data_IF_535516642122
#
_entry.id   IF_535516642122
#
_cell.length_a   1.000
_cell.length_b   1.000
_cell.length_c   1.000
_cell.angle_alpha   90.00
_cell.angle_beta   90.00
_cell.angle_gamma   90.00
#
_symmetry.space_group_name_H-M   'P 1'
#
loop_
_entity.id
_entity.type
_entity.pdbx_description
1 polymer ?
#
# COMPACT_ATOMS: atom_id res chain seq x y z
N UNK A 1 15.20 27.96 -2.83
CA UNK A 1 14.26 28.32 -3.24
C UNK A 1 15.25 29.35 -4.68
N UNK A 2 14.34 29.58 -5.73
CA UNK A 2 14.82 30.17 -7.05
C UNK A 2 13.75 31.15 -6.92
N UNK A 3 14.36 32.69 -7.30
CA UNK A 3 13.31 33.96 -7.36
C UNK A 3 14.02 34.32 -9.21
N UNK A 4 13.13 34.51 -9.80
CA UNK A 4 12.96 34.93 -11.23
C UNK A 4 12.34 36.68 -11.20
N UNK A 5 13.45 37.18 -11.73
CA UNK A 5 13.24 38.90 -11.63
C UNK A 5 13.16 38.99 -13.40
N UNK A 6 12.39 39.92 -13.91
CA UNK A 6 12.52 40.11 -15.04
C UNK A 6 12.10 41.89 -15.02
N UNK A 7 12.94 42.54 -15.95
CA UNK A 7 12.95 43.64 -16.53
C UNK A 7 12.26 43.95 -17.89
N UNK A 8 10.74 44.23 -17.89
CA UNK A 8 9.70 44.31 -19.34
C UNK A 8 9.56 45.43 -19.66
N UNK A 9 11.00 46.47 -19.11
CA UNK A 9 10.89 47.35 -20.00
C UNK A 9 11.93 48.07 -21.03
N UNK A 10 12.02 49.21 -21.39
CA UNK A 10 12.71 49.33 -22.88
C UNK A 10 14.45 49.94 -22.49
N UNK A 11 14.37 50.00 -21.08
CA UNK A 11 15.46 50.82 -20.56
C UNK A 11 16.53 49.92 -19.65
N UNK A 12 17.75 49.69 -19.38
CA UNK A 12 18.30 49.24 -18.37
C UNK A 12 17.72 49.79 -17.33
N UNK A 13 17.68 48.52 -15.84
CA UNK A 13 17.56 49.17 -14.23
C UNK A 13 18.53 49.10 -14.22
N UNK A 14 18.55 49.31 -12.47
CA UNK A 14 19.69 49.65 -11.70
C UNK A 14 19.62 48.48 -10.67
N UNK A 15 20.75 48.13 -10.43
CA UNK A 15 21.09 47.10 -9.14
C UNK A 15 20.51 47.18 -8.46
N UNK A 16 20.10 46.29 -6.81
CA UNK A 16 18.99 46.28 -6.22
C UNK A 16 19.52 45.10 -5.02
N UNK A 17 18.48 44.66 -4.05
CA UNK A 17 18.70 43.51 -2.99
C UNK A 17 17.47 42.81 -2.75
N UNK A 18 17.52 41.56 -2.72
CA UNK A 18 16.68 40.93 -2.73
C UNK A 18 16.77 40.24 -1.23
N UNK A 19 15.41 40.38 -0.44
CA UNK A 19 15.10 40.34 1.07
C UNK A 19 14.36 39.16 1.20
N UNK A 20 14.75 37.91 1.38
CA UNK A 20 14.06 36.73 1.76
C UNK A 20 13.41 36.80 3.27
N UNK A 21 12.00 36.80 3.74
CA UNK A 21 11.32 36.16 4.92
C UNK A 21 10.08 35.36 5.07
N UNK A 22 9.92 35.03 5.82
CA UNK A 22 8.74 34.59 6.64
C UNK A 22 7.80 35.61 6.18
N UNK A 23 6.40 35.24 6.24
CA UNK A 23 4.83 35.93 6.16
C UNK A 23 5.05 36.65 7.37
N UNK A 24 5.45 36.37 8.62
CA UNK A 24 5.40 36.94 10.24
C UNK A 24 6.31 37.70 9.83
N UNK A 25 7.66 38.06 9.01
CA UNK A 25 8.71 38.80 8.85
C UNK A 25 9.93 38.70 9.46
N UNK A 26 9.96 37.11 9.77
CA UNK A 26 11.43 36.30 10.00
C UNK A 26 12.37 36.33 8.92
N UNK A 27 13.78 36.96 8.89
CA UNK A 27 14.87 37.39 8.33
C UNK A 27 15.19 36.01 7.95
N UNK A 28 15.59 35.50 6.70
CA UNK A 28 16.04 34.13 6.24
C UNK A 28 17.37 34.23 5.27
N UNK A 29 17.28 35.36 4.59
CA UNK A 29 18.58 36.05 3.59
C UNK A 29 18.35 36.91 2.66
N UNK A 30 19.81 37.47 2.18
CA UNK A 30 19.43 38.64 1.41
C UNK A 30 20.91 38.12 -0.15
N UNK A 31 20.24 38.91 -0.83
CA UNK A 31 21.04 38.69 -2.40
C UNK A 31 20.91 39.89 -2.68
N UNK A 32 22.02 40.78 -3.32
CA UNK A 32 22.72 41.80 -3.88
C UNK A 32 21.84 40.95 -5.58
N UNK A 33 21.13 42.17 -6.56
CA UNK A 33 20.49 41.77 -7.77
C UNK A 33 22.20 42.81 -8.73
N UNK A 34 21.86 41.97 -9.52
CA UNK A 34 23.03 42.91 -10.84
C UNK A 34 22.24 44.30 -11.49
N UNK A 35 22.54 44.76 -12.22
CA UNK A 35 21.94 45.57 -13.33
C UNK A 35 20.96 44.79 -14.07
N UNK A 36 19.68 44.84 -14.57
CA UNK A 36 19.27 44.42 -15.42
C UNK A 36 18.82 44.52 -16.74
N UNK A 37 19.46 44.09 -17.90
CA UNK A 37 19.25 44.65 -19.36
C UNK A 37 17.81 45.31 -19.32
N UNK A 38 17.13 45.62 -20.56
CA UNK A 38 15.91 46.00 -20.66
C UNK A 38 15.68 44.20 -21.69
N UNK A 39 14.34 43.66 -20.93
CA UNK A 39 13.87 42.69 -21.59
C UNK A 39 14.69 41.62 -20.92
N UNK A 40 15.72 41.47 -19.97
CA UNK A 40 16.14 40.72 -19.75
C UNK A 40 15.23 39.68 -18.01
N UNK A 41 15.91 38.32 -18.29
CA UNK A 41 15.58 37.71 -17.02
C UNK A 41 16.74 37.73 -16.54
N UNK A 42 16.79 37.26 -14.65
CA UNK A 42 17.99 36.94 -13.91
C UNK A 42 17.47 36.13 -13.10
N UNK A 43 17.58 35.48 -12.74
CA UNK A 43 17.84 34.21 -11.30
C UNK A 43 18.40 34.06 -10.23
N UNK A 44 18.09 34.00 -8.85
CA UNK A 44 18.68 33.83 -7.81
C UNK A 44 17.99 33.01 -7.24
N UNK A 45 19.22 32.30 -6.41
CA UNK A 45 19.04 30.73 -5.55
C UNK A 45 19.35 31.18 -3.85
N UNK A 46 18.31 30.99 -3.50
CA UNK A 46 18.29 31.13 -1.41
C UNK A 46 18.10 29.49 -0.80
N UNK A 47 19.52 29.22 -0.26
CA UNK A 47 19.69 27.91 0.08
C UNK A 47 20.01 28.83 1.99
N UNK A 48 18.79 28.33 2.82
CA UNK A 48 18.26 28.71 4.65
C UNK A 48 18.09 27.52 5.18
N UNK A 49 17.76 27.74 6.64
CA UNK A 49 17.78 26.32 7.15
C UNK A 49 15.52 26.46 7.28
N UNK A 50 15.00 25.66 6.88
CA UNK A 50 13.14 25.70 6.74
C UNK A 50 12.76 26.14 7.94
N UNK A 51 12.31 27.11 7.96
CA UNK A 51 10.97 27.85 9.21
C UNK A 51 10.20 26.56 9.94
N UNK A 52 9.36 26.88 11.05
CA UNK A 52 9.15 25.77 11.87
C UNK A 52 7.80 25.54 11.12
N UNK A 53 7.31 23.95 11.12
CA UNK A 53 6.15 24.03 10.49
C UNK A 53 5.75 22.99 9.32
N UNK A 54 4.86 22.35 8.73
CA UNK A 54 5.27 21.44 7.79
C UNK A 54 4.86 22.79 6.53
N UNK A 55 4.77 23.27 6.42
CA UNK A 55 3.85 24.50 5.50
C UNK A 55 4.99 25.92 5.83
N UNK A 56 5.43 26.35 4.92
CA UNK A 56 5.89 27.67 4.94
C UNK A 56 5.80 28.95 3.83
N UNK A 57 5.18 30.17 4.11
CA UNK A 57 4.92 31.07 3.52
C UNK A 57 5.76 32.03 3.54
N UNK A 58 6.39 32.28 2.38
CA UNK A 58 7.98 32.53 1.98
C UNK A 58 7.38 33.93 0.98
N UNK A 59 8.07 35.54 1.33
CA UNK A 59 8.07 36.87 1.58
C UNK A 59 9.27 37.13 0.83
N UNK A 60 9.57 37.43 -0.81
CA UNK A 60 10.74 38.00 -1.49
C UNK A 60 10.51 39.36 -1.68
N UNK A 61 11.33 40.63 -1.23
CA UNK A 61 11.07 41.40 -1.04
C UNK A 61 12.43 42.34 -2.08
N UNK A 62 12.03 42.99 -3.33
CA UNK A 62 13.27 43.15 -4.31
C UNK A 62 13.34 44.53 -4.09
N UNK A 63 14.26 45.36 -3.49
CA UNK A 63 14.38 46.39 -3.09
C UNK A 63 15.22 47.37 -4.33
N UNK A 64 14.49 47.67 -5.37
CA UNK A 64 15.53 48.83 -6.55
C UNK A 64 14.88 49.70 -6.71
N UNK A 65 15.96 50.91 -5.97
CA UNK A 65 15.89 52.37 -6.74
C UNK A 65 15.14 52.62 -5.00
N UNK A 66 14.48 53.40 -5.27
CA UNK A 66 13.06 53.71 -4.42
C UNK A 66 11.83 53.06 -4.29
N UNK A 67 12.07 52.32 -5.21
CA UNK A 67 10.93 51.05 -5.18
C UNK A 67 10.82 49.76 -4.62
N UNK A 68 9.89 48.76 -4.02
CA UNK A 68 10.35 47.58 -3.23
C UNK A 68 9.07 46.95 -3.87
N UNK A 69 8.70 45.70 -4.58
CA UNK A 69 8.24 44.70 -5.25
C UNK A 69 8.45 43.12 -4.46
N UNK A 70 7.01 43.30 -4.20
CA UNK A 70 7.24 41.95 -3.17
C UNK A 70 6.46 40.36 -3.98
N UNK A 71 7.12 39.67 -3.65
CA UNK A 71 6.26 38.53 -4.35
C UNK A 71 6.27 37.31 -2.74
N UNK A 72 4.99 36.49 -3.32
CA UNK A 72 5.01 35.49 -1.82
C UNK A 72 4.69 33.95 -2.25
N UNK A 73 4.85 33.28 -1.75
CA UNK A 73 4.56 31.88 -2.13
C UNK A 73 4.39 30.69 -0.80
N UNK A 74 3.73 30.01 -0.85
CA UNK A 74 3.56 28.73 -0.42
C UNK A 74 4.70 27.41 -0.24
N UNK A 75 5.34 26.87 0.79
CA UNK A 75 6.15 25.62 0.40
C UNK A 75 6.00 24.72 1.14
N UNK A 76 5.66 23.33 0.91
CA UNK A 76 5.53 22.35 1.84
C UNK A 76 6.94 21.76 2.47
N UNK A 77 7.42 21.56 3.19
CA UNK A 77 8.45 20.84 3.77
C UNK A 77 7.87 19.20 3.49
N UNK A 78 8.77 18.59 2.46
CA UNK A 78 8.95 17.10 1.69
C UNK A 78 8.28 15.99 2.79
N UNK A 79 8.05 15.90 3.98
CA UNK A 79 7.14 15.26 5.07
C UNK A 79 5.72 15.61 4.69
N UNK A 80 5.04 14.62 3.62
CA UNK A 80 3.96 14.18 3.32
C UNK A 80 3.72 13.61 4.75
N UNK A 81 3.32 14.27 5.81
CA UNK A 81 2.60 13.39 6.37
C UNK A 81 1.33 13.02 6.23
N UNK A 82 0.90 11.61 5.68
CA UNK A 82 -0.03 11.28 5.56
C UNK A 82 -0.41 11.06 6.80
N UNK A 83 -1.66 11.52 7.49
CA UNK A 83 -2.32 11.77 8.61
C UNK A 83 -2.81 9.70 8.34
N UNK A 84 -2.43 9.30 8.00
CA UNK A 84 -3.00 8.17 7.82
C UNK A 84 -4.22 7.97 8.99
N UNK A 85 -5.63 8.97 7.96
CA UNK A 85 -6.65 8.71 8.86
C UNK A 85 -7.30 7.31 8.75
N UNK A 86 -6.69 6.31 9.11
CA UNK A 86 -7.50 4.73 9.99
C UNK A 86 -8.59 4.52 9.09
N UNK A 87 -8.62 3.95 7.97
CA UNK A 87 -9.55 3.54 7.30
C UNK A 87 -11.08 3.32 8.35
N UNK A 88 -11.70 3.40 8.86
CA UNK A 88 -12.36 3.27 9.96
C UNK A 88 -13.86 2.35 9.37
N UNK A 89 -14.13 1.29 9.13
CA UNK A 89 -14.50 0.85 8.30
C UNK A 89 -15.62 0.82 8.64
N UNK A 90 -17.17 1.42 7.92
CA UNK A 90 -18.98 1.83 8.32
C UNK A 90 -19.39 0.52 8.81
N UNK A 91 -19.14 0.49 10.14
CA UNK A 91 -19.91 -0.86 10.99
C UNK A 91 -20.95 -0.46 11.75
N UNK A 92 -21.56 1.16 11.20
CA UNK A 92 -23.06 1.55 11.33
C UNK A 92 -23.82 0.71 10.17
N UNK A 93 -23.12 0.74 8.78
CA UNK A 93 -23.41 0.11 7.67
C UNK A 93 -23.73 -1.11 7.65
N UNK A 94 -21.82 -2.01 7.95
CA UNK A 94 -22.23 -3.37 7.96
C UNK A 94 -23.16 -3.85 9.25
N UNK A 95 -23.05 -3.68 10.43
CA UNK A 95 -23.85 -4.05 11.28
C UNK A 95 -25.52 -3.95 11.87
N UNK A 96 -25.50 -2.20 11.30
CA UNK A 96 -26.89 -1.55 11.44
C UNK A 96 -28.03 -2.55 10.46
N UNK A 97 -27.71 -2.77 9.17
CA UNK A 97 -28.60 -3.71 8.62
C UNK A 97 -29.07 -4.92 9.03
N UNK A 98 -28.27 -5.70 9.91
CA UNK A 98 -28.26 -7.21 10.77
C UNK A 98 -29.17 -6.74 11.74
N UNK A 99 -29.39 -5.70 12.72
CA UNK A 99 -30.04 -5.29 13.24
C UNK A 99 -31.06 -4.86 13.37
N UNK A 100 -31.36 -4.00 12.10
CA UNK A 100 -32.91 -3.84 11.89
C UNK A 100 -33.61 -5.07 10.93
N UNK A 101 -32.69 -5.83 10.01
CA UNK A 101 -33.08 -7.02 10.18
C UNK A 101 -33.72 -7.72 11.07
N UNK A 102 -33.52 -8.04 11.77
CA UNK A 102 -33.76 -8.88 13.30
C UNK A 102 -34.71 -8.20 13.88
N UNK A 103 -34.63 -6.77 14.11
CA UNK A 103 -35.76 -6.35 14.68
C UNK A 103 -37.49 -6.19 13.48
N UNK A 104 -37.12 -6.19 12.31
CA UNK A 104 -37.85 -6.43 11.40
C UNK A 104 -38.98 -8.07 11.60
N UNK A 105 -37.72 -8.99 11.19
CA UNK A 105 -38.29 -10.33 11.96
C UNK A 105 -39.11 -10.83 13.57
N UNK A 106 -38.21 -10.41 14.16
CA UNK A 106 -38.93 -10.35 15.52
C UNK A 106 -39.99 -9.61 15.32
N UNK A 107 -40.43 -7.91 15.51
CA UNK A 107 -41.69 -7.57 15.27
C UNK A 107 -42.66 -8.60 14.16
N UNK A 108 -42.50 -8.63 13.00
CA UNK A 108 -43.45 -9.88 12.18
C UNK A 108 -43.76 -11.10 13.47
N UNK A 109 -42.46 -11.63 13.93
CA UNK A 109 -43.06 -13.03 14.73
C UNK A 109 -44.29 -12.86 15.73
N UNK A 110 -44.06 -11.65 16.68
CA UNK A 110 -44.68 -11.29 17.69
C UNK A 110 -45.94 -10.62 16.98
N UNK A 111 -45.99 -10.42 15.58
CA UNK A 111 -47.61 -9.60 15.13
C UNK A 111 -48.32 -11.31 14.73
N UNK A 112 -47.60 -11.60 14.18
CA UNK A 112 -48.26 -12.97 13.19
C UNK A 112 -48.25 -14.37 14.74
N UNK A 113 -47.80 -14.09 15.81
CA UNK A 113 -47.99 -14.77 16.77
C UNK A 113 -48.78 -14.35 17.85
N UNK A 114 -49.35 -13.16 18.00
CA UNK A 114 -50.32 -12.77 18.73
C UNK A 114 -51.62 -13.00 17.72
N UNK A 115 -51.62 -13.26 16.27
CA UNK A 115 -52.55 -13.20 15.77
C UNK A 115 -53.18 -14.84 15.77
N UNK A 116 -51.94 -15.34 16.58
CA UNK A 116 -52.38 -17.02 16.49
C UNK A 116 -53.58 -17.63 18.25
N UNK A 117 -53.00 -16.39 19.22
CA UNK A 117 -53.83 -16.63 20.30
C UNK A 117 -55.29 -16.61 19.97
N UNK A 118 -55.83 -16.23 19.12
CA UNK A 118 -57.36 -16.29 19.14
C UNK A 118 -57.36 -17.49 18.58
N UNK A 119 -56.79 -18.59 17.81
CA UNK A 119 -57.32 -19.79 17.57
C UNK A 119 -56.09 -20.92 17.52
N UNK A 120 -56.21 -21.58 19.25
CA UNK A 120 -56.22 -23.23 19.39
C UNK A 120 -55.78 -23.50 20.55
N UNK A 121 -57.06 -23.87 21.59
CA UNK A 121 -56.88 -24.62 22.35
C UNK A 121 -57.02 -25.95 22.30
N UNK A 122 -56.26 -26.41 22.33
CA UNK A 122 -56.25 -28.06 22.39
C UNK A 122 -54.54 -28.75 22.09
N UNK A 123 -55.09 -29.12 23.19
CA UNK A 123 -54.23 -30.07 24.30
C UNK A 123 -53.26 -31.67 23.07
N UNK A 124 -52.47 -32.03 23.31
CA UNK A 124 -51.78 -33.29 23.47
C UNK A 124 -50.20 -33.45 23.02
N UNK A 125 -49.68 -33.62 24.31
CA UNK A 125 -48.92 -34.68 24.55
C UNK A 125 -47.54 -35.31 24.18
N UNK A 126 -46.38 -34.92 25.02
CA UNK A 126 -45.53 -36.02 24.97
C UNK A 126 -44.82 -36.88 23.72
N UNK A 127 -43.24 -36.47 23.80
CA UNK A 127 -42.60 -37.60 24.13
C UNK A 127 -40.83 -36.29 24.10
N UNK A 128 -40.35 -37.13 24.84
CA UNK A 128 -38.82 -36.92 25.34
C UNK A 128 -38.10 -38.04 24.45
N UNK A 129 -37.15 -37.12 23.37
CA UNK A 129 -35.83 -38.34 23.08
C UNK A 129 -34.45 -36.63 23.07
N UNK A 130 -33.32 -37.80 24.10
CA UNK A 130 -32.58 -37.17 24.67
C UNK A 130 -31.28 -36.65 23.12
N UNK A 131 -31.08 -35.24 24.02
CA UNK A 131 -29.53 -35.02 23.66
C UNK A 131 -28.38 -35.54 22.62
N UNK A 132 -28.40 -34.89 21.66
CA UNK A 132 -26.81 -34.70 21.71
C UNK A 132 -26.34 -33.11 20.71
N UNK A 133 -26.25 -32.42 21.89
CA UNK A 133 -24.87 -31.36 21.70
C UNK A 133 -23.85 -31.72 20.36
N UNK A 134 -24.08 -31.15 19.38
CA UNK A 134 -22.96 -31.20 18.83
C UNK A 134 -21.72 -29.59 19.14
N UNK A 135 -21.41 -30.36 20.12
CA UNK A 135 -19.98 -29.10 20.45
C UNK A 135 -19.11 -29.18 19.33
N UNK A 136 -19.74 -27.88 18.64
CA UNK A 136 -18.70 -27.51 17.70
C UNK A 136 -16.95 -27.09 18.74
N UNK A 137 -16.54 -28.08 18.94
CA UNK A 137 -15.10 -27.88 19.54
C UNK A 137 -14.39 -26.87 18.48
N UNK A 138 -14.19 -25.57 19.20
CA UNK A 138 -13.52 -24.57 19.17
C UNK A 138 -12.06 -25.48 19.44
N UNK A 139 -11.49 -26.11 18.67
CA UNK A 139 -9.92 -26.71 18.99
C UNK A 139 -9.30 -25.19 18.86
N UNK A 140 -8.91 -24.61 20.07
CA UNK A 140 -7.31 -23.90 20.15
C UNK A 140 -6.47 -24.50 19.45
N UNK A 141 -6.46 -25.33 18.52
CA UNK A 141 -5.32 -25.50 17.72
C UNK A 141 -4.36 -24.10 17.49
N UNK A 142 -3.17 -24.54 17.88
CA UNK A 142 -1.83 -24.03 17.54
C UNK A 142 -1.75 -23.76 15.65
N UNK A 143 -1.35 -22.41 15.31
CA UNK A 143 -1.38 -22.06 14.25
C UNK A 143 -0.29 -22.05 13.75
N UNK A 144 0.14 -22.80 12.66
CA UNK A 144 1.47 -23.07 12.39
C UNK A 144 1.56 -22.24 10.52
N UNK A 145 2.58 -21.57 9.91
CA UNK A 145 3.13 -20.87 9.10
C UNK A 145 3.74 -22.05 8.34
N UNK A 146 2.84 -22.25 7.06
CA UNK A 146 3.91 -23.01 5.87
C UNK A 146 3.44 -22.17 4.53
N UNK A 147 4.65 -22.52 3.41
CA UNK A 147 4.83 -21.71 2.45
C UNK A 147 4.23 -22.83 1.47
N UNK A 148 3.57 -21.63 0.64
CA UNK A 148 3.40 -22.33 -1.04
C UNK A 148 4.43 -22.52 -1.44
N UNK A 149 4.46 -23.86 -2.49
CA UNK A 149 5.80 -23.99 -2.72
C UNK A 149 5.44 -23.35 -4.25
N UNK A 150 4.85 -22.96 -4.87
CA UNK A 150 4.25 -22.45 -5.91
C UNK A 150 4.22 -21.06 -6.18
N UNK A 151 4.16 -19.95 -4.99
CA UNK A 151 4.29 -18.82 -4.84
C UNK A 151 4.78 -17.96 -3.98
N UNK A 152 5.11 -19.24 -3.10
CA UNK A 152 6.13 -18.69 -1.81
C UNK A 152 5.18 -17.92 -0.80
N UNK A 153 4.11 -17.85 -1.06
CA UNK A 153 2.98 -17.24 0.04
C UNK A 153 2.97 -18.10 1.57
N UNK A 154 2.49 -17.35 2.58
CA UNK A 154 2.58 -18.25 4.24
C UNK A 154 1.16 -18.38 4.29
N UNK A 155 0.60 -19.59 4.46
CA UNK A 155 -0.14 -19.83 4.54
C UNK A 155 -0.49 -20.09 6.39
N UNK A 156 -1.54 -19.74 7.13
CA UNK A 156 -1.77 -19.93 7.96
C UNK A 156 -2.57 -21.36 8.13
N UNK A 157 -2.60 -22.75 9.02
CA UNK A 157 -3.29 -23.63 8.97
C UNK A 157 -3.06 -24.24 10.26
N UNK A 158 -4.09 -25.06 10.82
CA UNK A 158 -4.29 -25.77 12.95
C UNK A 158 -2.86 -26.77 12.27
N UNK A 159 -1.84 -26.61 13.37
CA UNK A 159 -1.02 -27.69 13.44
C UNK A 159 -0.93 -29.07 13.38
N UNK A 160 -2.85 -29.32 13.78
CA UNK A 160 -3.55 -30.77 13.53
C UNK A 160 -3.71 -31.19 12.30
N UNK A 161 -3.37 -30.03 11.13
CA UNK A 161 -4.39 -30.26 9.96
C UNK A 161 -3.88 -30.56 9.31
N UNK A 162 -4.02 -32.40 8.68
CA UNK A 162 -2.92 -33.56 7.78
C UNK A 162 -3.92 -33.50 6.69
N UNK A 163 -3.67 -32.85 5.56
CA UNK A 163 -4.67 -32.79 4.47
C UNK A 163 -4.24 -31.42 3.34
N UNK A 164 -5.23 -31.93 2.22
CA UNK A 164 -5.10 -30.87 0.89
C UNK A 164 -5.32 -29.48 1.40
N UNK A 165 -4.33 -28.62 0.77
CA UNK A 165 -4.51 -27.30 0.92
C UNK A 165 -4.11 -26.32 -0.07
N UNK A 166 -5.40 -25.48 -0.24
CA UNK A 166 -5.28 -24.69 -1.42
C UNK A 166 -4.78 -23.12 -1.15
N UNK A 167 -4.04 -22.88 -2.27
CA UNK A 167 -3.10 -21.50 -1.96
C UNK A 167 -3.94 -20.78 -2.28
N UNK A 168 -4.53 -19.23 -1.82
CA UNK A 168 -5.58 -18.34 -2.14
C UNK A 168 -5.07 -16.89 -3.33
N UNK A 169 -3.87 -17.36 -4.20
CA UNK A 169 -3.36 -16.35 -4.82
C UNK A 169 -2.68 -17.09 -5.61
N UNK A 170 -2.32 -18.43 -6.02
CA UNK A 170 -2.28 -19.09 -7.08
C UNK A 170 -3.22 -20.58 -7.25
N UNK A 171 -3.99 -20.55 -6.46
CA UNK A 171 -5.03 -21.93 -6.29
C UNK A 171 -4.36 -23.49 -6.57
N UNK A 172 -3.18 -23.42 -6.65
CA UNK A 172 -2.39 -24.55 -5.93
C UNK A 172 -3.03 -25.08 -5.15
N UNK A 173 -3.03 -26.27 -5.43
CA UNK A 173 -3.20 -27.62 -4.17
C UNK A 173 -2.17 -27.85 -3.57
N UNK A 174 -1.77 -28.30 -2.50
CA UNK A 174 -0.38 -29.56 -1.79
C UNK A 174 -0.48 -29.92 -0.65
N UNK A 175 -0.22 -31.22 -0.37
CA UNK A 175 -0.52 -31.59 0.92
C UNK A 175 0.02 -31.12 1.98
N UNK A 176 -0.45 -31.52 3.51
CA UNK A 176 0.77 -30.69 4.74
C UNK A 176 0.22 -31.82 5.48
N UNK A 177 1.48 -32.38 6.10
CA UNK A 177 1.29 -33.15 6.87
C UNK A 177 1.11 -32.17 8.67
N UNK A 178 0.52 -32.66 9.91
CA UNK A 178 0.20 -32.72 10.82
C UNK A 178 1.31 -32.97 11.76
N UNK A 179 1.99 -31.38 12.56
CA UNK A 179 3.06 -31.71 13.29
C UNK A 179 2.88 -32.04 14.73
N UNK A 180 2.73 -33.52 15.22
CA UNK A 180 2.58 -33.69 16.61
C UNK A 180 3.40 -33.19 17.11
N UNK A 181 3.68 -32.67 18.06
CA UNK A 181 5.41 -32.96 18.59
C UNK A 181 5.13 -34.02 19.49
N UNK A 182 6.36 -34.89 19.30
CA UNK A 182 7.25 -35.81 19.81
C UNK A 182 8.25 -34.87 20.47
N UNK A 183 8.70 -34.72 21.62
CA UNK A 183 10.34 -34.11 21.69
C UNK A 183 11.12 -34.35 21.47
N UNK A 184 12.29 -33.98 21.72
CA UNK A 184 13.83 -34.30 21.56
C UNK A 184 14.42 -34.91 20.24
N UNK A 185 15.06 -33.99 19.85
CA UNK A 185 16.31 -33.54 19.78
C UNK A 185 17.16 -32.58 19.33
N UNK A 186 18.07 -31.29 19.88
CA UNK A 186 19.25 -30.92 19.74
C UNK A 186 20.43 -31.63 19.85
N UNK A 187 21.48 -31.39 19.02
CA UNK A 187 21.88 -30.14 19.10
C UNK A 187 22.75 -29.81 17.24
N UNK A 188 23.48 -29.49 17.06
CA UNK A 188 24.93 -29.04 16.62
C UNK A 188 25.69 -27.48 16.08
N UNK A 189 26.05 -27.45 16.50
CA UNK A 189 26.98 -25.74 16.56
C UNK A 189 27.93 -25.35 15.85
N UNK A 190 27.92 -24.10 15.13
CA UNK A 190 28.91 -23.50 14.74
C UNK A 190 30.11 -23.52 13.66
N UNK A 191 30.36 -22.68 12.86
CA UNK A 191 31.30 -22.06 12.59
C UNK A 191 31.34 -21.38 10.74
N UNK A 192 32.36 -20.06 10.63
CA UNK A 192 32.75 -19.18 9.82
C UNK A 192 33.04 -19.74 8.33
N UNK A 193 32.99 -19.36 6.91
CA UNK A 193 33.67 -18.88 6.20
C UNK A 193 32.92 -18.48 5.12
N UNK A 194 32.57 -17.09 3.94
CA UNK A 194 32.70 -16.62 2.87
C UNK A 194 34.15 -17.82 1.71
N UNK A 195 33.58 -17.49 0.67
CA UNK A 195 32.96 -17.76 -0.37
C UNK A 195 33.21 -18.75 -1.62
N UNK A 196 32.33 -19.29 -2.20
CA UNK A 196 32.55 -20.67 -3.31
C UNK A 196 31.58 -20.44 -4.35
N UNK A 197 31.86 -20.03 -5.41
CA UNK A 197 30.53 -19.90 -6.38
C UNK A 197 30.66 -21.58 -6.93
N UNK A 198 29.91 -22.03 -7.12
CA UNK A 198 29.32 -23.13 -7.87
C UNK A 198 27.92 -22.82 -8.54
N UNK A 199 28.24 -23.24 -10.14
CA UNK A 199 27.08 -22.94 -10.70
C UNK A 199 26.47 -24.35 -11.00
N UNK A 200 25.45 -24.35 -10.48
CA UNK A 200 24.58 -25.39 -11.02
C UNK A 200 23.24 -24.94 -11.52
N UNK A 201 23.40 -25.29 -13.29
CA UNK A 201 22.38 -25.13 -14.29
C UNK A 201 21.80 -26.35 -13.89
N UNK A 202 20.28 -26.41 -13.12
CA UNK A 202 19.63 -26.61 -12.97
C UNK A 202 18.37 -26.26 -13.80
N UNK A 203 18.45 -27.47 -15.58
CA UNK A 203 17.59 -26.88 -16.52
C UNK A 203 16.11 -27.25 -15.98
N UNK A 204 15.70 -26.25 -15.85
CA UNK A 204 14.17 -26.15 -15.15
C UNK A 204 12.77 -25.92 -16.18
N UNK A 205 13.13 -26.99 -17.62
CA UNK A 205 12.70 -26.66 -18.68
C UNK A 205 11.99 -25.42 -19.36
N UNK A 206 12.51 -24.59 -19.36
CA UNK A 206 12.32 -22.84 -19.40
C UNK A 206 13.98 -22.53 -20.26
N UNK A 207 12.82 -22.32 -21.65
CA UNK A 207 14.15 -21.36 -22.93
C UNK A 207 13.91 -19.95 -22.75
N UNK A 208 15.08 -19.06 -23.32
CA UNK A 208 14.99 -18.10 -23.04
C UNK A 208 15.10 -17.63 -24.55
N UNK A 209 14.10 -16.73 -24.47
CA UNK A 209 13.62 -16.24 -26.34
C UNK A 209 14.45 -14.90 -26.30
N UNK A 210 14.45 -14.01 -27.35
CA UNK A 210 14.44 -12.48 -27.62
C UNK A 210 13.85 -11.85 -28.59
N UNK A 211 13.04 -11.15 -28.27
CA UNK A 211 12.34 -9.91 -28.98
C UNK A 211 12.98 -9.37 -30.34
N UNK A 212 12.78 -9.77 -31.49
CA UNK A 212 12.80 -9.26 -32.24
C UNK A 212 13.23 -7.72 -32.81
N UNK A 213 12.07 -7.07 -32.02
CA UNK A 213 11.85 -5.53 -32.48
C UNK A 213 12.65 -5.15 -31.00
N UNK A 214 12.83 -4.98 -29.91
CA UNK A 214 13.36 -4.43 -28.74
C UNK A 214 14.64 -5.30 -27.86
N UNK A 215 14.56 -6.44 -28.44
CA UNK A 215 15.81 -7.40 -28.05
C UNK A 215 15.26 -7.39 -26.31
N UNK A 216 14.39 -7.65 -25.92
CA UNK A 216 14.22 -8.12 -24.44
C UNK A 216 14.13 -9.69 -24.21
N UNK A 217 14.90 -10.08 -23.32
CA UNK A 217 14.90 -11.29 -23.08
C UNK A 217 13.53 -11.75 -22.17
N UNK A 218 12.94 -12.80 -22.76
CA UNK A 218 12.12 -13.35 -22.22
C UNK A 218 11.66 -14.90 -21.87
N UNK A 219 12.20 -15.56 -21.03
CA UNK A 219 11.62 -16.78 -20.60
C UNK A 219 10.64 -17.36 -20.74
N UNK A 220 10.17 -19.16 -21.91
CA UNK A 220 8.78 -19.48 -21.73
C UNK A 220 9.37 -20.84 -21.45
N UNK A 221 8.41 -21.70 -21.41
CA UNK A 221 8.38 -23.24 -21.46
C UNK A 221 9.19 -23.65 -22.46
N UNK A 222 9.77 -24.36 -22.69
CA UNK A 222 10.69 -25.10 -23.81
C UNK A 222 9.65 -26.11 -24.94
N UNK A 223 8.48 -26.49 -24.32
CA UNK A 223 7.84 -26.99 -24.90
C UNK A 223 6.78 -26.25 -25.89
N UNK A 224 6.45 -25.15 -25.55
CA UNK A 224 5.93 -24.13 -26.14
C UNK A 224 6.07 -23.24 -27.44
N UNK A 225 5.12 -23.62 -28.35
CA UNK A 225 5.30 -23.30 -29.56
C UNK A 225 4.42 -22.09 -30.32
N UNK A 226 3.53 -21.33 -29.33
CA UNK A 226 2.89 -20.45 -29.60
C UNK A 226 2.99 -19.08 -30.03
N UNK A 227 2.23 -17.89 -30.55
CA UNK A 227 2.66 -16.64 -30.25
C UNK A 227 2.82 -15.98 -28.95
N UNK A 228 4.25 -15.43 -28.65
CA UNK A 228 3.88 -14.78 -27.47
C UNK A 228 3.94 -13.39 -27.70
N UNK A 229 3.35 -12.32 -26.94
CA UNK A 229 3.89 -11.15 -27.08
C UNK A 229 4.89 -10.45 -26.37
N UNK A 230 5.45 -9.37 -26.91
CA UNK A 230 6.39 -9.27 -25.65
C UNK A 230 6.05 -8.37 -24.91
N UNK A 231 6.30 -7.94 -23.54
CA UNK A 231 5.81 -7.49 -22.40
C UNK A 231 6.50 -5.68 -22.63
N UNK A 232 7.42 -5.67 -23.43
CA UNK A 232 8.27 -4.40 -23.01
C UNK A 232 7.59 -3.29 -24.42
N UNK A 233 7.40 -4.11 -25.44
CA UNK A 233 7.03 -3.59 -26.97
C UNK A 233 5.79 -3.66 -27.34
N UNK A 234 5.02 -4.88 -26.68
CA UNK A 234 3.68 -5.19 -27.48
C UNK A 234 3.74 -6.39 -28.61
N UNK A 235 4.96 -6.31 -29.06
CA UNK A 235 4.96 -7.12 -30.41
C UNK A 235 4.94 -8.66 -30.07
N UNK A 236 3.85 -9.28 -31.26
CA UNK A 236 3.22 -10.64 -30.90
C UNK A 236 4.41 -11.44 -31.99
N UNK A 237 5.05 -12.06 -31.33
CA UNK A 237 6.14 -13.18 -32.41
C UNK A 237 5.99 -14.61 -31.60
N UNK A 238 6.05 -15.26 -32.29
CA UNK A 238 6.30 -16.96 -32.62
C UNK A 238 7.34 -17.08 -31.58
N UNK A 239 7.38 -18.10 -30.41
CA UNK A 239 8.47 -18.59 -29.39
C UNK A 239 9.43 -19.81 -30.53
#
# INVERSE_FOLDING_TARGET
>A
MTVQIRNGGDVDGTSGYLVLSTQEGKFLGEKTTEVIESNQDLSYSFSFTWPEGTSASLKVTWIVGSQNLVASNTFQSGAVVVEDEAYQPPWVGLFGGIVLAVVVVLGARIYHNRATDLASSSTKSKSNVSTKIRKKQTSTAEKIQIGCPECARQLRVPADYGGLVRCPDCSTRFEVTPRIEADEEEPGEEQDEEPVEVVDEENDGKKEIHCPECNQSLRIPSEYSGSVRCPACEEVFSA
#
